data_IF_899867488505
#
_entry.id   IF_899867488505
#
_cell.length_a   1.000
_cell.length_b   1.000
_cell.length_c   1.000
_cell.angle_alpha   90.00
_cell.angle_beta   90.00
_cell.angle_gamma   90.00
#
_symmetry.space_group_name_H-M   'P 1'
#
loop_
_entity.id
_entity.type
_entity.pdbx_description
1 polymer ?
#
# COMPACT_ATOMS: atom_id res chain seq x y z
N UNK A 1 17.24 -2.85 -9.24
CA UNK A 1 16.90 -3.39 -7.71
C UNK A 1 16.02 -4.86 -7.48
N UNK A 2 16.57 -5.27 -6.32
CA UNK A 2 15.83 -6.35 -5.94
C UNK A 2 14.77 -6.75 -6.09
N UNK A 3 14.25 -7.78 -6.41
CA UNK A 3 12.63 -8.35 -6.99
C UNK A 3 11.99 -8.38 -5.87
N UNK A 4 10.72 -7.96 -5.86
CA UNK A 4 10.28 -8.84 -4.02
C UNK A 4 9.66 -10.03 -4.30
N UNK A 5 9.67 -10.70 -3.94
CA UNK A 5 10.06 -12.91 -3.59
C UNK A 5 8.54 -12.49 -2.50
N UNK A 6 8.04 -14.24 -3.07
CA UNK A 6 6.91 -14.29 -1.76
C UNK A 6 7.57 -14.27 -0.37
N UNK A 7 7.00 -13.87 0.55
CA UNK A 7 6.93 -13.92 1.60
C UNK A 7 8.03 -12.48 2.39
N UNK A 8 8.53 -11.62 1.46
CA UNK A 8 8.79 -10.21 1.43
C UNK A 8 7.96 -9.82 2.33
N UNK A 9 8.54 -9.16 3.23
CA UNK A 9 7.63 -7.96 3.58
C UNK A 9 7.95 -6.43 3.32
N UNK A 10 6.79 -5.93 3.31
CA UNK A 10 6.62 -4.20 2.81
C UNK A 10 6.77 -3.71 4.05
N UNK A 11 7.03 -2.72 4.51
CA UNK A 11 7.08 -1.68 5.07
C UNK A 11 6.53 -0.43 5.12
N UNK A 12 5.70 0.00 5.55
CA UNK A 12 5.22 1.26 5.14
C UNK A 12 5.04 2.33 6.29
N UNK A 13 5.96 3.17 6.50
CA UNK A 13 6.39 4.54 7.17
C UNK A 13 5.64 5.58 7.08
N UNK A 14 4.83 5.99 7.79
CA UNK A 14 3.78 7.56 7.49
C UNK A 14 3.93 8.25 8.97
N UNK A 15 3.95 9.44 9.12
CA UNK A 15 3.97 10.21 10.39
C UNK A 15 2.79 10.21 10.59
N UNK A 16 2.27 9.68 12.09
CA UNK A 16 0.67 9.76 12.80
C UNK A 16 0.54 11.39 12.41
N UNK A 17 -0.96 12.00 12.84
CA UNK A 17 -1.86 12.99 12.70
C UNK A 17 -0.87 13.64 13.41
N UNK A 18 -0.47 14.59 13.46
CA UNK A 18 0.09 16.24 14.07
C UNK A 18 -0.91 17.34 13.45
N UNK A 19 -1.49 17.84 14.84
CA UNK A 19 -2.13 19.28 14.05
C UNK A 19 -1.83 19.98 12.89
N UNK A 20 -0.69 20.12 11.99
CA UNK A 20 -0.44 20.07 11.14
C UNK A 20 0.01 19.33 9.70
N UNK A 21 -0.13 17.74 10.11
CA UNK A 21 0.12 17.11 9.45
C UNK A 21 -1.07 16.16 8.29
N UNK A 22 -0.61 16.18 6.75
CA UNK A 22 -1.56 15.45 6.63
C UNK A 22 -1.86 14.05 6.70
N UNK A 23 -2.80 13.29 7.29
CA UNK A 23 -3.01 11.66 7.63
C UNK A 23 -2.54 11.30 6.37
N UNK A 24 -1.96 10.00 6.56
CA UNK A 24 -1.79 8.66 5.45
C UNK A 24 -2.69 7.58 6.29
N UNK A 25 -2.81 6.63 5.81
CA UNK A 25 -3.44 5.49 5.50
C UNK A 25 -2.96 4.47 4.13
N UNK A 26 -2.90 2.90 4.62
CA UNK A 26 -2.58 2.42 3.49
C UNK A 26 -3.97 1.49 3.13
N UNK A 27 -4.58 1.34 1.79
CA UNK A 27 -5.38 0.77 1.25
C UNK A 27 -5.09 -0.54 0.27
N UNK A 28 -5.26 -1.53 0.56
CA UNK A 28 -5.40 -2.79 -0.64
C UNK A 28 -6.18 -3.21 -1.35
N UNK A 29 -6.30 -2.87 -2.73
CA UNK A 29 -7.13 -2.99 -3.71
C UNK A 29 -7.52 -4.24 -4.21
N UNK A 30 -8.71 -4.39 -4.87
CA UNK A 30 -9.22 -5.92 -5.24
C UNK A 30 -8.54 -5.89 -6.65
N UNK A 31 -8.87 -4.94 -7.29
CA UNK A 31 -7.85 -4.71 -8.81
C UNK A 31 -7.41 -4.06 -9.29
N UNK A 32 -7.11 -3.66 -10.43
CA UNK A 32 -6.04 -3.24 -11.21
C UNK A 32 -7.45 -1.65 -11.53
N UNK A 33 -8.35 -1.97 -12.00
CA UNK A 33 -9.32 -0.63 -12.30
C UNK A 33 -9.41 -0.30 -11.29
N UNK A 34 -9.84 -0.37 -10.01
CA UNK A 34 -10.28 0.38 -8.91
C UNK A 34 -9.20 1.29 -8.31
N UNK A 35 -7.76 0.55 -8.50
CA UNK A 35 -6.60 1.04 -7.93
C UNK A 35 -6.34 2.28 -8.73
N UNK A 36 -6.11 1.90 -10.39
CA UNK A 36 -6.39 3.18 -11.65
C UNK A 36 -6.94 4.68 -10.76
N UNK A 37 -8.49 4.28 -10.75
CA UNK A 37 -8.77 5.15 -10.66
C UNK A 37 -9.14 6.05 -9.03
N UNK A 38 -8.15 5.27 -8.13
CA UNK A 38 -7.95 5.40 -6.90
C UNK A 38 -9.67 5.31 -6.08
N UNK A 39 -10.49 4.23 -6.83
CA UNK A 39 -11.95 3.80 -6.26
C UNK A 39 -12.18 2.90 -4.82
N UNK A 40 -11.88 3.43 -3.71
CA UNK A 40 -11.66 3.00 -2.57
C UNK A 40 -13.11 2.54 -2.00
N UNK A 41 -14.16 2.31 -2.56
CA UNK A 41 -15.72 1.85 -2.37
C UNK A 41 -15.35 0.09 -1.97
N UNK A 42 -14.21 -0.78 -2.68
CA UNK A 42 -14.25 -1.63 -2.17
C UNK A 42 -12.25 -2.18 -1.83
N UNK A 43 -11.97 -1.13 -1.44
CA UNK A 43 -10.38 -1.37 -0.75
C UNK A 43 -10.66 -1.07 0.57
N UNK A 44 -9.87 -2.16 0.45
CA UNK A 44 -9.47 -2.66 2.08
C UNK A 44 -8.45 -1.92 2.85
N UNK A 45 -9.23 -1.13 3.61
CA UNK A 45 -7.83 -0.67 4.94
C UNK A 45 -7.32 -1.49 5.51
N UNK A 46 -5.90 -1.50 4.89
CA UNK A 46 -5.02 -2.64 5.66
C UNK A 46 -3.77 -1.72 6.63
N UNK A 47 -3.88 -0.52 6.50
CA UNK A 47 -3.21 0.28 8.00
C UNK A 47 -3.94 1.95 8.13
N UNK A 48 -4.22 1.93 9.30
CA UNK A 48 -4.87 3.07 9.53
C UNK A 48 -3.78 4.06 9.76
N UNK A 49 -4.28 5.31 10.12
CA UNK A 49 -3.59 6.81 10.42
C UNK A 49 -2.65 6.83 11.54
N UNK A 50 -2.51 5.48 12.49
CA UNK A 50 -1.61 5.94 13.38
C UNK A 50 -0.47 4.71 12.91
N UNK A 51 -0.75 3.61 12.37
CA UNK A 51 0.10 2.35 11.99
C UNK A 51 1.42 2.30 10.89
N UNK A 52 1.63 3.67 10.69
CA UNK A 52 2.59 4.13 10.05
C UNK A 52 4.10 4.54 10.84
N UNK A 53 3.84 4.90 12.14
CA UNK A 53 4.70 5.67 12.95
C UNK A 53 5.51 3.97 13.22
N UNK A 54 6.52 4.68 14.30
CA UNK A 54 8.12 3.99 14.61
C UNK A 54 8.43 3.03 13.44
N UNK A 55 7.97 1.45 13.64
CA UNK A 55 8.63 0.52 12.81
C UNK A 55 7.83 0.52 11.72
N UNK A 56 6.48 0.86 11.55
CA UNK A 56 5.65 1.13 10.03
C UNK A 56 5.02 -0.09 10.21
N UNK A 57 4.01 0.14 9.23
CA UNK A 57 2.61 -0.96 9.00
C UNK A 57 3.59 -2.02 8.18
N UNK A 58 3.61 -3.03 8.88
CA UNK A 58 3.81 -4.62 8.07
C UNK A 58 3.36 -5.35 7.26
N UNK A 59 3.73 -5.49 5.99
CA UNK A 59 3.14 -6.34 4.98
C UNK A 59 3.26 -7.23 4.39
N UNK A 60 3.10 -8.74 4.95
CA UNK A 60 3.80 -9.74 4.18
C UNK A 60 3.06 -9.92 2.55
N UNK A 61 4.35 -10.42 1.72
CA UNK A 61 3.73 -10.60 0.43
C UNK A 61 3.36 -12.53 0.54
N UNK A 62 2.37 -12.72 1.09
CA UNK A 62 1.72 -14.34 1.31
C UNK A 62 1.00 -15.06 -0.06
N UNK A 63 0.78 -13.95 -1.24
CA UNK A 63 0.45 -14.58 -2.17
C UNK A 63 1.43 -14.07 -3.82
N UNK A 64 1.24 -15.26 -4.62
CA UNK A 64 1.50 -14.63 -6.10
C UNK A 64 0.55 -14.57 -6.98
N UNK A 65 0.25 -13.02 -6.02
CA UNK A 65 -0.85 -12.18 -7.46
C UNK A 65 -0.30 -10.95 -7.31
N UNK A 66 -1.15 -10.17 -8.17
CA UNK A 66 -0.70 -8.61 -8.21
C UNK A 66 -1.57 -8.04 -6.42
N UNK A 67 -0.46 -6.60 -5.90
CA UNK A 67 -1.06 -6.23 -4.49
C UNK A 67 -0.79 -4.72 -5.21
N UNK A 68 -2.17 -4.33 -4.64
CA UNK A 68 -2.58 -2.70 -4.99
C UNK A 68 -2.66 -1.96 -3.98
N UNK A 69 -1.57 -0.96 -3.21
CA UNK A 69 -1.66 -0.51 -2.23
C UNK A 69 -1.76 1.43 -3.00
N UNK A 70 -3.00 1.63 -1.69
CA UNK A 70 -2.83 3.53 -1.93
C UNK A 70 -3.14 4.13 -0.65
N UNK A 71 -2.66 5.71 -0.58
CA UNK A 71 -3.56 6.17 0.16
C UNK A 71 -5.18 6.53 0.35
N UNK A 72 -5.80 6.51 1.57
CA UNK A 72 -6.97 6.62 1.32
C UNK A 72 -7.36 7.77 1.78
N UNK A 73 -6.75 8.59 2.70
CA UNK A 73 -6.50 9.88 3.09
C UNK A 73 -7.70 11.06 1.89
N UNK A 74 -7.93 11.98 2.50
CA UNK A 74 -8.80 13.16 1.54
C UNK A 74 -9.73 12.54 0.65
N UNK A 75 -10.33 11.47 0.75
CA UNK A 75 -10.96 10.88 -0.08
C UNK A 75 -10.42 10.23 -1.67
N UNK A 76 -9.02 10.15 -1.06
CA UNK A 76 -8.45 9.35 -2.21
C UNK A 76 -7.83 10.43 -2.94
N UNK A 77 -8.11 11.83 -2.67
CA UNK A 77 -7.05 12.63 -3.12
C UNK A 77 -5.84 12.44 -2.86
N UNK A 78 -4.83 11.85 -2.04
CA UNK A 78 -3.87 11.78 -1.69
C UNK A 78 -3.18 10.29 -2.74
N UNK A 79 -3.94 9.21 -3.36
CA UNK A 79 -4.02 8.45 -4.49
C UNK A 79 -3.61 9.10 -5.48
N UNK A 80 -5.10 10.11 -5.69
CA UNK A 80 -5.16 10.79 -7.36
C UNK A 80 -4.42 11.86 -7.68
N UNK A 81 -4.23 12.88 -7.00
CA UNK A 81 -3.20 13.82 -7.28
C UNK A 81 -2.13 13.30 -6.66
N UNK A 82 -1.44 13.26 -5.27
CA UNK A 82 -0.73 13.15 -4.77
C UNK A 82 0.07 12.01 -5.22
N UNK A 83 -0.30 10.98 -6.30
CA UNK A 83 0.19 9.65 -6.57
C UNK A 83 0.83 8.81 -5.79
N UNK A 84 0.51 8.82 -4.20
CA UNK A 84 0.50 8.22 -3.21
C UNK A 84 -0.02 6.98 -3.28
N UNK A 85 0.09 6.06 -4.19
CA UNK A 85 -0.02 4.50 -4.63
C UNK A 85 1.68 3.73 -5.10
N UNK A 86 0.98 2.50 -4.56
CA UNK A 86 2.00 1.43 -4.93
C UNK A 86 1.39 0.09 -5.40
N UNK A 87 2.35 -0.64 -6.36
CA UNK A 87 1.90 -1.88 -6.89
C UNK A 87 2.99 -2.50 -6.97
N UNK A 88 2.88 -4.11 -6.72
CA UNK A 88 3.93 -5.34 -6.74
C UNK A 88 3.14 -6.62 -7.03
N UNK A 89 3.53 -7.25 -7.73
CA UNK A 89 3.89 -8.81 -8.11
C UNK A 89 5.07 -9.08 -7.60
N UNK A 90 4.65 -10.30 -6.19
CA UNK A 90 5.78 -11.04 -5.64
C UNK A 90 6.29 -11.86 -6.77
N UNK A 91 7.97 -12.56 -7.48
CA UNK A 91 8.06 -13.55 -8.24
C UNK A 91 7.91 -14.83 -7.10
N UNK A 92 7.78 -15.56 -7.59
CA UNK A 92 8.68 -16.94 -7.02
C UNK A 92 9.92 -17.57 -6.61
N UNK A 93 10.61 -17.27 -5.94
CA UNK A 93 12.03 -17.79 -5.54
C UNK A 93 12.56 -18.61 -6.84
N UNK A 94 12.18 -19.57 -7.16
CA UNK A 94 12.46 -20.20 -8.35
C UNK A 94 12.51 -19.61 -9.65
N UNK A 95 11.76 -18.34 -10.07
CA UNK A 95 11.91 -17.53 -11.40
C UNK A 95 13.01 -16.36 -10.93
N UNK A 96 13.89 -16.43 -10.17
CA UNK A 96 14.62 -15.30 -10.08
C UNK A 96 16.05 -16.63 -9.94
N UNK A 97 16.96 -15.84 -10.66
CA UNK A 97 18.73 -16.79 -11.12
C UNK A 97 19.12 -16.28 -9.75
#
# INVERSE_FOLDING_TARGET
MAPFILNDTLVFKYDPPLNNSHPHSVYLFSNFWSFLNCDLKRAKMVANITQGDGNGFEFVLKRWQPHYFACGESNGIHCKLGQMKFFVMPMLRRWYP
#
